data_IF_695212526611
#
_entry.id   IF_695212526611
#
_cell.length_a   1.000
_cell.length_b   1.000
_cell.length_c   1.000
_cell.angle_alpha   90.00
_cell.angle_beta   90.00
_cell.angle_gamma   90.00
#
_symmetry.space_group_name_H-M   'P 1'
#
loop_
_entity.id
_entity.type
_entity.pdbx_description
1 polymer ?
#
# COMPACT_ATOMS: atom_id res chain seq x y z
N UNK A 1 -30.62 -1.62 -2.00
CA UNK A 1 -30.17 -1.18 -3.53
C UNK A 1 -30.19 -1.97 -4.39
N UNK A 2 -30.29 -2.84 -5.76
CA UNK A 2 -29.72 -3.62 -6.06
C UNK A 2 -28.37 -3.45 -6.49
N UNK A 3 -27.67 -4.75 -6.19
CA UNK A 3 -26.11 -4.40 -7.09
C UNK A 3 -25.73 -3.90 -8.07
N UNK A 4 -25.31 -2.42 -8.12
CA UNK A 4 -25.11 -1.73 -9.55
C UNK A 4 -24.09 -2.51 -9.83
N UNK A 5 -24.02 -3.56 -11.11
CA UNK A 5 -23.12 -4.42 -11.64
C UNK A 5 -22.21 -3.29 -12.29
N UNK A 6 -20.75 -3.64 -11.60
CA UNK A 6 -20.02 -2.56 -12.46
C UNK A 6 -19.46 -2.12 -13.33
N UNK A 7 -19.72 -1.33 -14.27
CA UNK A 7 -19.72 -1.23 -16.03
C UNK A 7 -18.48 -1.65 -16.39
N UNK A 8 -18.72 -2.15 -17.59
CA UNK A 8 -17.76 -2.72 -18.60
C UNK A 8 -16.90 -1.60 -18.96
N UNK A 9 -15.63 -1.68 -19.45
CA UNK A 9 -14.23 -0.82 -19.76
C UNK A 9 -14.75 -0.44 -21.33
N UNK A 10 -14.86 0.52 -21.65
CA UNK A 10 -14.57 0.69 -23.10
C UNK A 10 -13.48 0.13 -23.83
N UNK A 11 -13.45 0.28 -25.32
CA UNK A 11 -12.25 -0.22 -26.22
C UNK A 11 -11.34 0.81 -25.65
N UNK A 12 -11.52 2.38 -25.66
CA UNK A 12 -10.71 2.98 -25.52
C UNK A 12 -9.72 2.86 -24.14
N UNK A 13 -10.36 2.58 -23.38
CA UNK A 13 -10.19 2.36 -21.93
C UNK A 13 -9.08 1.12 -22.10
N UNK A 14 -9.59 -0.20 -22.76
CA UNK A 14 -8.77 -1.05 -23.00
C UNK A 14 -7.07 -0.60 -23.72
N UNK A 15 -7.82 0.01 -24.82
CA UNK A 15 -6.18 0.54 -25.48
C UNK A 15 -5.34 1.60 -24.53
N UNK A 16 -5.86 2.29 -23.69
CA UNK A 16 -4.96 3.23 -23.13
C UNK A 16 -4.45 2.11 -21.93
N UNK A 17 -5.29 1.02 -21.38
CA UNK A 17 -4.44 0.63 -19.90
C UNK A 17 -3.16 -0.29 -20.76
N UNK A 18 -3.46 -1.47 -21.87
CA UNK A 18 -2.61 -1.72 -22.95
C UNK A 18 -1.19 -1.15 -23.04
N UNK A 19 -1.66 0.38 -23.43
CA UNK A 19 -0.54 0.89 -24.25
C UNK A 19 0.15 1.72 -22.58
N UNK A 20 -0.18 1.82 -21.47
CA UNK A 20 -0.09 2.68 -20.27
C UNK A 20 1.04 1.15 -19.76
N UNK A 21 0.49 0.00 -19.51
CA UNK A 21 1.20 -0.97 -19.23
C UNK A 21 2.22 -1.52 -19.66
N UNK A 22 2.36 -1.85 -21.21
CA UNK A 22 3.72 -1.84 -21.53
C UNK A 22 4.65 -0.31 -21.57
N UNK A 23 4.34 0.51 -21.33
CA UNK A 23 5.54 2.01 -21.04
C UNK A 23 5.41 1.17 -19.46
N UNK A 24 5.04 0.92 -18.87
CA UNK A 24 5.70 0.56 -17.44
C UNK A 24 6.38 -0.59 -17.61
N UNK A 25 6.20 -1.35 -18.67
CA UNK A 25 6.91 -2.94 -18.21
C UNK A 25 8.10 -2.44 -18.79
N UNK A 26 8.26 -1.50 -20.06
CA UNK A 26 9.66 -1.44 -20.41
C UNK A 26 10.57 -0.13 -19.84
N UNK A 27 10.25 0.58 -18.90
CA UNK A 27 10.98 1.55 -18.18
C UNK A 27 11.22 1.47 -16.29
N UNK A 28 9.91 0.75 -15.92
CA UNK A 28 9.92 0.41 -14.27
C UNK A 28 9.88 -0.70 -13.94
N UNK A 29 9.07 -2.06 -14.57
CA UNK A 29 8.73 -3.13 -13.73
C UNK A 29 10.06 -4.01 -13.42
N UNK A 30 10.48 -3.68 -11.95
CA UNK A 30 11.45 -5.20 -11.50
C UNK A 30 13.06 -4.11 -11.75
N UNK A 31 12.69 -2.60 -11.93
CA UNK A 31 13.75 -1.86 -12.02
C UNK A 31 13.84 -1.14 -10.33
N UNK A 32 15.08 -0.46 -10.05
CA UNK A 32 15.11 0.32 -8.57
C UNK A 32 13.90 0.83 -8.82
N UNK A 33 13.07 1.65 -9.61
CA UNK A 33 12.79 3.02 -9.43
C UNK A 33 10.76 2.60 -9.48
N UNK A 34 10.93 1.17 -9.15
CA UNK A 34 9.39 0.54 -9.09
C UNK A 34 9.28 0.92 -7.60
N UNK A 35 8.14 1.64 -6.98
CA UNK A 35 7.98 2.40 -6.17
C UNK A 35 6.62 1.34 -5.17
N UNK A 36 6.98 1.07 -3.98
CA UNK A 36 5.01 -0.24 -3.59
C UNK A 36 5.40 -1.30 -4.25
N UNK A 37 6.72 -2.20 -4.43
CA UNK A 37 6.85 -3.53 -4.60
C UNK A 37 7.61 -4.26 -3.65
N UNK A 38 7.58 -5.06 -3.16
CA UNK A 38 8.35 -6.01 -2.04
C UNK A 38 9.86 -5.44 -1.89
N UNK A 39 10.79 -5.22 -2.97
CA UNK A 39 12.04 -5.04 -3.12
C UNK A 39 12.59 -3.64 -2.73
N UNK A 40 11.52 -2.96 -3.01
CA UNK A 40 11.54 -1.36 -2.41
C UNK A 40 11.64 -1.45 -0.43
N UNK A 41 11.43 -2.20 -0.12
CA UNK A 41 11.02 -2.80 1.28
C UNK A 41 12.40 -3.37 1.86
N UNK A 42 13.23 -4.29 0.87
CA UNK A 42 14.59 -4.54 0.94
C UNK A 42 15.87 -3.30 1.06
N UNK A 43 15.82 -2.50 0.26
CA UNK A 43 16.22 -1.12 -0.06
C UNK A 43 16.67 -0.39 1.51
N UNK A 44 17.49 -0.71 2.27
CA UNK A 44 17.71 0.79 3.27
C UNK A 44 17.87 1.80 2.93
N UNK A 45 18.99 2.01 1.61
CA UNK A 45 18.48 3.55 0.92
C UNK A 45 17.58 3.80 0.87
N UNK A 46 16.32 2.95 0.39
CA UNK A 46 14.95 4.22 0.41
C UNK A 46 14.20 3.85 1.77
N UNK A 47 14.39 2.72 2.56
CA UNK A 47 12.97 3.09 3.38
C UNK A 47 14.08 3.04 5.13
N UNK A 48 15.19 3.17 5.31
CA UNK A 48 16.00 3.49 5.99
C UNK A 48 15.97 1.57 6.89
N UNK A 49 15.82 1.93 8.23
CA UNK A 49 15.86 0.76 9.73
C UNK A 49 14.93 -0.11 9.07
N UNK A 50 14.09 0.63 8.55
CA UNK A 50 12.82 -0.65 8.07
C UNK A 50 12.58 -1.49 7.22
N UNK A 51 14.32 -1.19 6.37
CA UNK A 51 14.51 -2.10 5.28
C UNK A 51 14.73 -3.66 6.27
N UNK A 52 13.83 -4.86 5.30
CA UNK A 52 13.59 -6.01 6.17
C UNK A 52 14.97 -6.99 5.18
N UNK A 53 15.30 -7.66 5.86
CA UNK A 53 16.55 -9.18 4.61
C UNK A 53 15.77 -9.40 3.47
N UNK A 54 16.00 -9.47 2.77
CA UNK A 54 15.43 -10.16 1.21
C UNK A 54 15.27 -12.06 2.00
N UNK A 55 16.02 -12.42 2.20
CA UNK A 55 15.90 -13.81 2.90
C UNK A 55 15.38 -14.24 4.22
N UNK A 56 14.50 -13.17 4.65
CA UNK A 56 13.54 -13.05 5.69
C UNK A 56 12.28 -12.95 5.50
N UNK A 57 11.77 -11.94 4.25
CA UNK A 57 11.34 -11.55 3.50
C UNK A 57 10.49 -13.08 2.56
N UNK A 58 11.41 -13.56 1.70
CA UNK A 58 10.99 -14.48 1.36
C UNK A 58 10.57 -16.26 1.76
N UNK A 59 10.67 -16.23 3.48
CA UNK A 59 10.73 -17.09 4.12
C UNK A 59 9.38 -16.80 4.90
N UNK A 60 8.62 -15.65 4.52
CA UNK A 60 7.66 -15.08 5.06
C UNK A 60 7.85 -14.65 6.72
N UNK A 61 8.45 -14.56 7.52
CA UNK A 61 9.31 -14.12 8.80
C UNK A 61 7.99 -12.82 9.35
N UNK A 62 7.61 -13.39 10.36
CA UNK A 62 6.29 -12.71 10.99
C UNK A 62 7.26 -11.35 11.58
N UNK A 63 8.38 -10.84 11.61
CA UNK A 63 8.95 -10.11 11.95
C UNK A 63 8.96 -9.15 11.06
N UNK A 64 9.36 -9.53 9.67
CA UNK A 64 9.37 -9.05 8.58
C UNK A 64 8.71 -8.30 7.90
N UNK A 65 7.39 -9.34 8.15
CA UNK A 65 6.22 -8.84 7.63
C UNK A 65 5.84 -7.88 7.86
N UNK A 66 5.89 -7.62 9.88
CA UNK A 66 5.33 -6.92 10.71
C UNK A 66 5.88 -5.42 10.28
N UNK A 67 7.05 -5.42 10.33
CA UNK A 67 8.22 -4.24 10.08
C UNK A 67 7.28 -3.57 8.55
N UNK A 68 7.38 -4.52 7.32
CA UNK A 68 7.36 -4.05 6.38
C UNK A 68 5.73 -3.99 6.30
N UNK A 69 4.92 -4.28 7.28
CA UNK A 69 3.24 -3.29 6.99
C UNK A 69 3.21 -2.26 7.98
N UNK A 70 3.76 -1.96 8.91
CA UNK A 70 4.25 -0.64 9.46
C UNK A 70 4.69 -0.04 8.77
N UNK A 71 5.94 0.04 7.56
CA UNK A 71 6.13 0.69 6.66
C UNK A 71 5.47 1.23 5.52
N UNK A 72 4.69 -0.26 4.98
CA UNK A 72 3.32 0.22 3.96
C UNK A 72 2.57 1.18 4.67
N UNK A 73 1.84 1.64 6.21
CA UNK A 73 0.75 2.14 6.15
C UNK A 73 1.36 3.56 6.08
N UNK A 74 2.30 4.38 5.96
CA UNK A 74 2.86 5.41 6.09
C UNK A 74 2.48 5.86 4.72
N UNK A 75 2.30 5.25 3.83
CA UNK A 75 2.00 5.32 2.21
C UNK A 75 0.47 5.82 2.35
N UNK A 76 0.02 6.69 2.72
CA UNK A 76 -1.13 7.42 2.68
C UNK A 76 -1.38 8.79 2.19
N UNK A 77 -1.89 9.43 1.54
CA UNK A 77 -2.38 10.46 1.18
C UNK A 77 -1.42 11.57 1.19
N UNK A 78 0.23 11.03 0.87
CA UNK A 78 1.10 12.13 0.45
C UNK A 78 1.87 11.22 -0.10
N UNK A 79 2.78 11.97 -0.82
CA UNK A 79 4.01 11.81 -2.08
C UNK A 79 5.12 11.09 -1.11
N UNK A 80 5.24 10.09 -1.87
CA UNK A 80 6.06 8.47 -1.75
C UNK A 80 7.23 9.27 -2.02
N UNK A 81 7.98 10.52 -2.06
CA UNK A 81 9.10 10.96 -1.79
C UNK A 81 9.53 11.43 -0.64
N UNK A 82 7.94 11.54 -0.15
CA UNK A 82 8.21 12.37 1.53
C UNK A 82 7.76 11.60 2.33
N UNK A 83 7.58 10.54 2.78
CA UNK A 83 6.89 9.01 3.03
C UNK A 83 8.60 8.57 3.60
N UNK A 84 9.16 8.54 2.13
CA UNK A 84 10.65 7.61 1.83
C UNK A 84 11.59 8.03 2.76
N UNK A 85 11.62 9.89 2.91
CA UNK A 85 12.28 10.43 3.05
C UNK A 85 12.01 10.68 4.94
N UNK A 86 10.89 10.29 5.28
CA UNK A 86 10.36 10.06 6.68
C UNK A 86 11.20 8.89 7.44
N UNK A 87 10.71 7.81 6.62
CA UNK A 87 11.34 6.47 6.90
C UNK A 87 12.68 6.33 7.17
N UNK A 88 13.13 7.20 6.20
CA UNK A 88 15.23 6.99 6.27
C UNK A 88 15.27 7.89 7.61
N UNK A 89 14.82 8.76 7.73
CA UNK A 89 15.21 9.89 9.14
C UNK A 89 14.53 9.22 10.19
N UNK A 90 14.28 8.13 10.68
CA UNK A 90 14.01 7.18 12.15
C UNK A 90 15.13 6.47 12.28
N UNK A 91 15.30 6.21 13.38
CA UNK A 91 16.90 6.23 13.77
C UNK A 91 16.71 4.85 14.32
N UNK A 92 17.51 3.87 14.54
CA UNK A 92 17.56 2.25 14.56
C UNK A 92 16.70 1.62 15.99
N UNK A 93 16.34 2.15 16.44
CA UNK A 93 15.74 2.08 17.77
C UNK A 93 14.76 2.26 18.18
N UNK A 94 14.49 3.63 17.51
CA UNK A 94 12.75 4.05 16.93
C UNK A 94 12.10 3.13 16.28
N UNK A 95 12.92 2.65 14.79
CA UNK A 95 12.26 1.51 14.23
C UNK A 95 11.83 0.27 14.64
N UNK A 96 12.66 0.00 15.73
CA UNK A 96 13.15 -1.19 16.61
C UNK A 96 11.72 -1.51 17.32
N UNK A 97 11.86 -0.14 18.36
CA UNK A 97 9.94 0.33 18.77
C UNK A 97 8.94 -0.17 18.11
N UNK A 98 8.75 0.83 17.11
CA UNK A 98 7.89 0.99 16.19
C UNK A 98 7.31 -0.22 15.23
N UNK A 99 8.46 -1.49 15.44
CA UNK A 99 8.42 -3.14 14.51
C UNK A 99 8.12 -4.36 15.33
N UNK A 100 8.22 -4.05 16.62
CA UNK A 100 8.65 -5.03 17.30
C UNK A 100 7.41 -5.54 18.28
N UNK A 101 6.88 -6.27 17.57
CA UNK A 101 5.07 -6.65 18.11
C UNK A 101 4.83 -6.99 19.55
N UNK A 102 5.86 -7.85 20.05
CA UNK A 102 6.34 -7.98 21.41
C UNK A 102 6.49 -7.08 22.43
N UNK A 103 7.61 -6.04 21.97
CA UNK A 103 7.60 -5.03 22.84
C UNK A 103 6.14 -3.95 22.97
N UNK A 104 5.69 -3.85 21.77
CA UNK A 104 4.62 -2.78 21.42
C UNK A 104 3.16 -3.53 22.35
N UNK A 105 2.94 -4.70 22.25
CA UNK A 105 2.34 -5.57 23.52
C UNK A 105 2.34 -5.24 24.87
N UNK A 106 3.55 -5.43 24.99
CA UNK A 106 4.29 -5.15 26.45
C UNK A 106 4.19 -3.81 26.92
N UNK A 107 5.11 -2.50 25.91
CA UNK A 107 4.12 -1.16 26.37
C UNK A 107 2.69 -0.79 26.27
N UNK A 108 1.95 -1.72 25.79
CA UNK A 108 0.30 -1.80 25.80
C UNK A 108 0.19 -2.23 27.27
N UNK A 109 0.87 -3.00 27.75
CA UNK A 109 0.27 -3.76 29.02
C UNK A 109 0.80 -3.55 30.36
N UNK A 110 2.04 -2.59 30.31
CA UNK A 110 2.41 -1.95 31.22
C UNK A 110 2.18 -1.04 31.70
N UNK A 111 1.09 0.15 30.31
CA UNK A 111 0.55 1.35 30.37
C UNK A 111 -0.61 1.28 31.33
N UNK A 112 -0.93 2.17 32.45
CA UNK A 112 -1.80 2.56 32.74
C UNK A 112 -3.27 3.04 32.24
N UNK A 113 -2.74 3.43 31.16
CA UNK A 113 -4.41 3.80 30.30
C UNK A 113 -4.64 2.91 29.64
N UNK A 114 -6.00 2.76 29.89
CA UNK A 114 -6.85 1.87 29.67
C UNK A 114 -7.54 1.86 28.19
N UNK A 115 -7.20 2.60 27.83
CA UNK A 115 -7.11 2.74 26.08
C UNK A 115 -6.71 1.79 25.33
N UNK A 116 -5.73 1.33 26.18
CA UNK A 116 -4.47 0.57 25.55
C UNK A 116 -4.61 -1.27 25.92
N UNK A 117 -5.69 -1.51 26.12
CA UNK A 117 -6.02 -2.66 26.80
C UNK A 117 -6.54 -3.50 25.59
N UNK A 118 -7.21 -2.94 24.35
CA UNK A 118 -7.48 -3.54 23.74
C UNK A 118 -7.44 -2.70 22.33
N UNK A 119 -7.71 -3.11 21.15
CA UNK A 119 -7.61 -2.48 19.88
C UNK A 119 -8.93 -1.89 19.68
N UNK A 120 -9.99 -2.63 19.71
CA UNK A 120 -11.22 -1.81 20.21
C UNK A 120 -11.18 -0.15 20.56
N UNK A 121 -10.57 -0.48 22.13
CA UNK A 121 -10.90 0.80 23.31
C UNK A 121 -9.63 2.04 22.37
N UNK A 122 -8.64 1.75 22.12
CA UNK A 122 -7.90 2.18 21.14
C UNK A 122 -8.24 3.12 19.77
N UNK A 123 -9.19 2.18 19.19
CA UNK A 123 -9.99 2.55 18.27
C UNK A 123 -11.26 4.23 18.37
N UNK A 124 -12.03 3.60 19.80
CA UNK A 124 -12.96 4.82 20.26
C UNK A 124 -12.76 5.59 20.89
N UNK A 125 -11.97 5.08 21.53
CA UNK A 125 -11.92 6.08 23.19
C UNK A 125 -10.61 6.67 23.54
N UNK A 126 -9.44 6.19 22.58
CA UNK A 126 -8.25 7.29 22.37
C UNK A 126 -8.44 8.66 22.21
N UNK A 127 -8.12 9.97 22.28
CA UNK A 127 -7.88 10.61 21.94
C UNK A 127 -6.79 11.41 21.46
N UNK A 128 -5.96 10.61 20.93
CA UNK A 128 -4.35 10.88 20.97
C UNK A 128 -4.50 11.52 19.35
N UNK A 129 -4.16 12.83 19.58
CA UNK A 129 -4.05 14.14 18.28
C UNK A 129 -2.23 14.60 18.64
N UNK A 130 -2.27 15.27 17.82
CA UNK A 130 -0.98 16.41 17.64
C UNK A 130 -1.09 17.28 18.13
N UNK A 131 -0.03 18.23 18.93
CA UNK A 131 -0.48 19.81 19.49
C UNK A 131 -0.05 20.29 18.12
N UNK A 132 -1.05 21.55 17.19
CA UNK A 132 -0.91 21.73 16.27
C UNK A 132 1.08 23.40 16.24
N UNK A 133 1.25 23.64 17.38
CA UNK A 133 2.16 24.59 17.79
C UNK A 133 3.66 23.91 18.02
N UNK A 134 3.19 22.82 19.24
CA UNK A 134 4.66 22.26 19.59
C UNK A 134 5.17 20.93 18.65
N UNK A 135 3.94 20.45 18.19
CA UNK A 135 3.82 19.18 17.27
C UNK A 135 4.35 17.61 18.03
N UNK A 136 4.01 18.01 19.64
CA UNK A 136 4.39 16.55 20.34
C UNK A 136 3.02 15.86 20.14
N UNK A 137 2.85 14.89 20.57
CA UNK A 137 1.78 14.12 20.66
C UNK A 137 0.58 14.30 22.17
N UNK A 138 -0.19 14.39 21.79
CA UNK A 138 -1.27 14.59 22.92
C UNK A 138 -2.60 13.88 23.78
N UNK A 139 -3.20 13.91 24.80
CA UNK A 139 -4.25 13.35 25.00
C UNK A 139 -4.48 14.14 26.01
N UNK A 140 -5.94 14.50 26.03
CA UNK A 140 -7.08 14.72 27.02
C UNK A 140 -7.33 14.11 28.25
N UNK A 141 -7.28 12.36 27.92
CA UNK A 141 -7.47 11.61 28.60
C UNK A 141 -6.27 11.30 30.25
N UNK A 142 -4.77 11.50 29.57
CA UNK A 142 -3.71 11.48 30.67
C UNK A 142 -2.95 12.90 29.81
N UNK A 143 -3.17 14.03 29.95
CA UNK A 143 -2.32 15.03 28.99
C UNK A 143 -0.88 14.89 29.98
N UNK A 144 -0.72 14.71 31.23
CA UNK A 144 1.01 15.19 31.77
C UNK A 144 1.94 13.33 31.72
N UNK A 145 1.31 12.46 31.52
CA UNK A 145 1.50 10.97 31.24
C UNK A 145 2.44 10.52 30.08
N UNK A 146 3.37 10.55 30.08
CA UNK A 146 3.71 9.48 29.49
C UNK A 146 3.41 8.45 28.61
N UNK A 147 3.31 8.58 27.45
CA UNK A 147 2.82 7.43 26.42
C UNK A 147 3.48 7.10 24.97
N UNK A 148 3.52 6.07 24.61
CA UNK A 148 4.74 5.52 23.69
C UNK A 148 3.73 5.90 22.59
N UNK A 149 2.79 5.71 22.39
CA UNK A 149 1.67 6.64 21.14
C UNK A 149 2.14 7.87 21.38
N UNK A 150 2.15 9.36 22.04
CA UNK A 150 2.47 10.23 21.78
C UNK A 150 4.04 10.40 21.02
N UNK A 151 4.81 9.78 21.29
CA UNK A 151 6.40 9.46 20.93
C UNK A 151 5.91 8.87 19.58
N UNK A 152 5.54 7.91 19.11
CA UNK A 152 5.21 7.10 17.77
C UNK A 152 4.43 8.69 17.15
N UNK A 153 3.38 9.03 17.28
CA UNK A 153 2.93 10.22 16.62
C UNK A 153 3.88 11.39 16.08
N UNK A 154 5.08 11.38 17.23
CA UNK A 154 6.01 12.64 17.00
C UNK A 154 7.19 12.04 15.51
N UNK A 155 7.48 10.84 15.82
CA UNK A 155 8.52 10.17 15.73
C UNK A 155 8.26 9.26 13.64
N UNK A 156 7.02 9.11 13.46
CA UNK A 156 5.84 8.64 12.14
C UNK A 156 6.06 10.20 11.39
N UNK A 157 5.69 11.42 11.82
CA UNK A 157 5.51 12.83 11.53
C UNK A 157 4.51 12.74 10.57
N UNK A 158 3.37 12.17 10.59
CA UNK A 158 2.09 11.64 10.09
C UNK A 158 0.81 12.34 10.65
N UNK A 159 -0.29 12.30 10.59
CA UNK A 159 -1.68 12.52 11.30
C UNK A 159 -1.23 12.70 12.94
N UNK A 160 -1.81 13.19 13.95
CA UNK A 160 -1.90 13.44 15.05
C UNK A 160 -2.24 12.36 15.83
N UNK A 161 -2.85 11.70 15.40
CA UNK A 161 -3.43 10.01 15.71
C UNK A 161 -2.69 8.72 15.11
N UNK A 162 -1.43 8.72 14.32
CA UNK A 162 -0.96 7.94 13.29
C UNK A 162 -0.31 7.37 14.56
N UNK A 163 0.47 8.02 15.43
CA UNK A 163 1.41 6.89 16.48
C UNK A 163 -0.03 5.58 16.92
N UNK A 164 -0.86 5.27 17.17
CA UNK A 164 -1.92 4.48 17.38
C UNK A 164 -0.93 3.45 16.65
N UNK A 165 -0.80 3.42 15.10
CA UNK A 165 -0.63 2.57 14.28
C UNK A 165 -0.23 1.22 14.48
N UNK A 166 0.89 1.24 15.11
CA UNK A 166 2.03 -0.08 15.51
C UNK A 166 1.39 -0.41 16.96
N UNK A 167 0.97 -0.22 17.82
CA UNK A 167 0.32 -0.93 19.00
C UNK A 167 -1.27 -1.09 18.27
N UNK A 168 -1.63 -0.84 17.70
CA UNK A 168 -3.29 -0.88 17.39
C UNK A 168 -3.14 -2.41 16.29
N UNK A 169 -2.05 -2.31 15.39
CA UNK A 169 -1.15 -3.81 14.75
C UNK A 169 -1.23 -4.44 15.00
N UNK A 170 -0.57 -4.72 16.06
CA UNK A 170 0.12 -5.93 17.27
C UNK A 170 -1.03 -6.43 18.32
N UNK A 171 -2.00 -5.12 18.65
CA UNK A 171 -3.09 -5.47 19.65
C UNK A 171 -4.36 -6.18 18.57
N UNK A 172 -4.71 -6.09 17.17
CA UNK A 172 -5.32 -6.92 16.48
C UNK A 172 -5.11 -8.20 16.04
N UNK A 173 -3.79 -8.28 16.21
CA UNK A 173 -2.95 -10.24 16.08
C UNK A 173 -3.44 -10.66 17.30
N UNK A 174 -3.15 -9.86 18.39
CA UNK A 174 -3.43 -10.53 20.02
C UNK A 174 -4.99 -10.96 20.06
N UNK A 175 -5.85 -10.37 19.55
CA UNK A 175 -7.38 -10.58 19.83
C UNK A 175 -7.62 -11.56 18.73
N UNK A 176 -7.15 -11.80 16.99
CA UNK A 176 -6.81 -12.66 15.99
C UNK A 176 -6.76 -14.01 16.96
N UNK A 177 -5.80 -14.28 17.86
CA UNK A 177 -4.74 -15.11 18.57
C UNK A 177 -4.15 -15.46 18.18
N UNK A 178 -3.02 -14.31 16.60
CA UNK A 178 -1.83 -14.78 16.46
C UNK A 178 -0.88 -13.86 17.06
N UNK A 179 0.18 -14.80 16.99
CA UNK A 179 1.67 -14.02 17.57
C UNK A 179 2.25 -13.19 16.57
N UNK A 180 1.86 -13.31 15.03
CA UNK A 180 2.36 -12.73 13.96
C UNK A 180 1.81 -13.07 13.37
N UNK A 181 2.34 -12.33 11.97
CA UNK A 181 1.54 -12.29 10.74
C UNK A 181 1.47 -13.70 9.58
N UNK A 182 2.48 -14.24 9.70
CA UNK A 182 2.66 -15.48 9.32
C UNK A 182 1.78 -16.81 10.24
N UNK A 183 1.45 -16.26 11.54
CA UNK A 183 0.62 -17.43 11.96
C UNK A 183 -0.73 -16.28 11.78
N UNK A 184 -1.15 -15.62 11.84
CA UNK A 184 -2.32 -15.25 10.99
C UNK A 184 -3.06 -15.84 9.86
N UNK A 185 -1.86 -15.95 8.16
CA UNK A 185 -2.04 -16.37 7.29
C UNK A 185 -2.41 -17.70 7.32
N UNK A 186 -1.59 -18.19 8.45
CA UNK A 186 -1.86 -20.05 8.07
C UNK A 186 -3.50 -20.63 8.97
N UNK A 187 -3.78 -19.32 9.80
CA UNK A 187 -5.30 -19.64 10.78
C UNK A 187 -5.93 -19.28 9.68
N UNK A 188 -6.11 -17.98 8.63
CA UNK A 188 -6.85 -18.31 7.38
C UNK A 188 -6.73 -18.89 6.53
N UNK A 189 -5.64 -19.83 5.99
CA UNK A 189 -5.72 -20.54 5.42
C UNK A 189 -6.49 -22.03 5.40
N UNK A 190 -6.02 -22.52 7.06
CA UNK A 190 -7.02 -23.51 7.82
C UNK A 190 -8.67 -23.12 8.12
N UNK A 191 -9.10 -21.79 8.20
CA UNK A 191 -10.25 -21.55 7.98
C UNK A 191 -11.28 -21.26 6.92
N UNK A 192 -11.07 -21.38 5.52
CA UNK A 192 -11.21 -21.38 4.52
C UNK A 192 -10.73 -21.87 3.37
N UNK A 193 -11.40 -22.75 2.63
CA UNK A 193 -11.08 -23.43 1.54
C UNK A 193 -11.35 -22.79 0.45
N UNK A 194 -11.49 -21.82 -0.09
CA UNK A 194 -11.33 -21.00 -1.20
C UNK A 194 -10.45 -20.15 -1.13
N UNK A 195 -9.53 -20.25 -2.66
CA UNK A 195 -8.55 -18.84 -2.36
C UNK A 195 -9.23 -17.73 -2.29
N UNK A 196 -10.13 -17.46 -2.94
CA UNK A 196 -10.90 -16.19 -3.07
C UNK A 196 -11.26 -15.82 -0.93
N UNK A 197 -11.78 -16.70 -0.74
CA UNK A 197 -12.46 -16.00 -0.07
C UNK A 197 -11.04 -16.20 1.51
N UNK A 198 -9.75 -17.08 1.28
CA UNK A 198 -9.10 -16.03 2.14
C UNK A 198 -8.68 -15.11 2.03
N UNK A 199 -8.35 -14.48 0.83
CA UNK A 199 -8.05 -13.29 0.06
C UNK A 199 -8.99 -12.29 0.95
N UNK A 200 -10.36 -12.58 1.11
CA UNK A 200 -10.87 -11.42 1.30
C UNK A 200 -10.55 -11.57 3.01
N UNK A 201 -10.55 -12.70 3.54
CA UNK A 201 -10.42 -13.08 5.05
C UNK A 201 -8.97 -11.79 5.36
N UNK A 202 -7.77 -12.67 4.89
CA UNK A 202 -6.61 -11.67 5.28
C UNK A 202 -7.22 -10.36 5.05
N UNK A 203 -7.81 -9.68 4.00
CA UNK A 203 -8.02 -8.61 3.70
C UNK A 203 -8.78 -7.87 5.16
N UNK A 204 -9.62 -8.29 5.24
CA UNK A 204 -10.38 -8.02 6.58
C UNK A 204 -9.84 -8.28 8.00
N UNK A 205 -9.16 -9.21 8.17
CA UNK A 205 -8.55 -9.24 9.53
C UNK A 205 -7.31 -7.86 9.66
N UNK A 206 -6.71 -7.81 8.74
CA UNK A 206 -5.77 -6.82 8.73
C UNK A 206 -6.53 -5.08 8.94
N UNK A 207 -7.74 -5.35 7.91
CA UNK A 207 -8.56 -3.93 8.20
C UNK A 207 -9.04 -3.32 9.54
N UNK A 208 -8.99 -4.49 10.09
CA UNK A 208 -9.26 -3.74 11.68
C UNK A 208 -8.25 -3.49 12.60
N UNK A 209 -7.00 -3.01 12.12
CA UNK A 209 -5.72 -2.42 13.01
C UNK A 209 -6.11 -0.61 12.64
N UNK A 210 -5.86 0.04 13.21
CA UNK A 210 -5.91 1.73 12.83
C UNK A 210 -5.08 2.04 12.33
N UNK A 211 -6.30 2.51 10.86
CA UNK A 211 -5.72 3.14 9.46
C UNK A 211 -5.18 2.09 8.48
N UNK A 212 -4.88 0.73 9.11
CA UNK A 212 -5.11 0.22 8.15
C UNK A 212 -6.03 -0.51 7.38
N UNK A 213 -6.59 0.71 5.91
CA UNK A 213 -7.64 0.81 4.82
C UNK A 213 -7.33 -0.52 3.95
N UNK A 214 -8.49 -0.76 3.90
CA UNK A 214 -8.90 -1.80 2.06
C UNK A 214 -7.32 -1.34 1.30
N UNK A 215 -7.59 -0.08 1.11
CA UNK A 215 -5.83 0.55 0.54
C UNK A 215 -4.84 0.01 0.71
N UNK A 216 -4.43 0.39 2.05
CA UNK A 216 -2.82 -0.26 2.43
C UNK A 216 -2.99 -1.87 2.82
N UNK A 217 -4.17 -2.76 2.99
CA UNK A 217 -3.95 -4.27 3.27
C UNK A 217 -3.97 -4.71 1.86
N UNK A 218 -4.46 -3.99 0.42
CA UNK A 218 -3.98 -4.72 -0.94
C UNK A 218 -2.41 -4.04 -1.08
N UNK A 219 -2.11 -3.07 -0.75
CA UNK A 219 -0.68 -2.85 -0.96
C UNK A 219 0.24 -3.76 -0.34
N UNK A 220 -0.08 -3.68 0.96
CA UNK A 220 0.82 -5.06 1.77
C UNK A 220 0.51 -6.24 0.87
N UNK A 221 -0.55 -6.79 1.34
CA UNK A 221 -1.04 -8.24 0.46
C UNK A 221 -0.75 -8.33 -1.01
N UNK A 222 -0.88 -7.43 -1.77
CA UNK A 222 -0.58 -7.59 -2.71
C UNK A 222 0.92 -7.63 -3.19
N UNK A 223 2.16 -6.81 -2.68
CA UNK A 223 3.15 -7.18 -2.26
C UNK A 223 4.29 -8.35 -1.89
N UNK A 224 3.43 -9.22 -0.93
CA UNK A 224 3.32 -10.31 -0.32
C UNK A 224 3.13 -11.84 -0.90
N UNK A 225 2.16 -11.33 -1.81
CA UNK A 225 1.16 -12.59 -2.36
C UNK A 225 1.17 -12.52 -3.54
N UNK A 226 1.51 -11.22 -4.59
CA UNK A 226 1.84 -11.19 -5.99
C UNK A 226 2.83 -11.54 -6.56
N UNK A 227 3.12 -13.41 -7.40
CA UNK A 227 4.64 -13.16 -7.78
C UNK A 227 5.14 -12.72 -8.34
N UNK A 228 4.53 -12.17 -9.65
CA UNK A 228 5.18 -11.27 -10.79
C UNK A 228 5.87 -9.80 -10.42
N UNK A 229 4.95 -9.03 -8.97
CA UNK A 229 5.09 -7.79 -8.56
C UNK A 229 6.76 -8.06 -8.29
N UNK A 230 7.28 -8.91 -7.67
CA UNK A 230 8.05 -9.03 -7.26
C UNK A 230 9.54 -10.63 -7.16
N UNK A 231 9.92 -11.07 -8.07
CA UNK A 231 9.86 -12.50 -8.43
C UNK A 231 11.28 -13.05 -7.00
N UNK A 232 10.27 -14.04 -6.35
CA UNK A 232 11.04 -14.39 -4.99
C UNK A 232 10.71 -13.77 -4.22
N UNK A 233 10.00 -12.84 -3.54
CA UNK A 233 10.15 -12.34 -2.63
C UNK A 233 8.31 -12.13 -2.56
N UNK A 234 7.56 -12.99 -2.54
CA UNK A 234 6.37 -12.95 -2.18
C UNK A 234 6.14 -14.47 -1.47
N UNK A 235 6.00 -14.61 -0.36
CA UNK A 235 5.90 -15.53 0.68
C UNK A 235 4.83 -16.59 0.45
N UNK A 236 3.48 -15.28 0.19
CA UNK A 236 2.09 -15.90 0.04
C UNK A 236 1.72 -15.73 -1.08
N UNK A 237 2.25 -16.25 -1.96
CA UNK A 237 1.43 -16.52 -3.22
C UNK A 237 0.94 -18.07 -3.37
N UNK A 238 1.21 -19.00 -2.57
CA UNK A 238 0.57 -20.27 -2.56
C UNK A 238 -0.95 -19.79 -2.10
N UNK A 239 -2.09 -20.82 -2.13
CA UNK A 239 -3.03 -20.58 -1.24
C UNK A 239 -3.99 -19.63 -1.29
N UNK A 240 -3.94 -18.60 -2.10
CA UNK A 240 -4.48 -16.85 -1.89
C UNK A 240 -4.33 -16.91 -3.53
N UNK A 241 -5.74 -15.91 -3.91
CA UNK A 241 -5.99 -15.59 -4.84
C UNK A 241 -5.53 -13.80 -4.91
N UNK A 242 -4.25 -13.67 -5.39
CA UNK A 242 -3.42 -12.47 -4.71
C UNK A 242 -4.31 -11.35 -6.13
N UNK A 243 -4.77 -12.34 -6.93
CA UNK A 243 -5.62 -11.42 -7.74
C UNK A 243 -5.98 -10.34 -7.33
N UNK A 244 -6.89 -10.41 -6.67
CA UNK A 244 -8.11 -9.78 -6.11
C UNK A 244 -7.29 -8.14 -5.03
N UNK A 245 -5.99 -8.63 -4.99
CA UNK A 245 -5.09 -7.34 -4.30
C UNK A 245 -4.84 -6.00 -5.09
N UNK A 246 -5.60 -5.39 -5.51
CA UNK A 246 -5.58 -4.50 -6.36
C UNK A 246 -5.92 -2.68 -6.04
N UNK A 247 -4.33 -2.12 -5.73
CA UNK A 247 -4.92 -0.89 -4.84
C UNK A 247 -5.63 0.56 -5.88
N UNK A 248 -6.65 0.98 -4.88
CA UNK A 248 -7.29 1.66 -5.58
C UNK A 248 -6.53 3.24 -4.71
N UNK A 249 -6.25 4.20 -5.35
CA UNK A 249 -5.56 5.07 -4.99
C UNK A 249 -6.20 6.86 -5.71
N UNK A 250 -5.43 7.70 -5.50
CA UNK A 250 -5.78 9.18 -6.07
C UNK A 250 -5.19 9.30 -7.04
N UNK A 251 -4.30 8.72 -7.66
CA UNK A 251 -3.59 8.54 -8.87
C UNK A 251 -4.11 7.62 -9.81
N UNK A 252 -5.03 6.56 -9.59
CA UNK A 252 -5.69 5.22 -10.16
C UNK A 252 -7.37 6.29 -10.65
N UNK A 253 -7.89 7.17 -9.21
CA UNK A 253 -8.43 7.83 -9.52
C UNK A 253 -8.63 8.73 -10.51
N UNK A 254 -7.55 9.82 -10.87
CA UNK A 254 -7.07 10.40 -12.03
C UNK A 254 -7.24 9.69 -12.98
N UNK A 255 -6.81 8.16 -13.12
CA UNK A 255 -6.71 7.89 -14.70
C UNK A 255 -8.41 7.44 -14.91
N UNK A 256 -9.40 7.08 -13.81
CA UNK A 256 -10.49 6.45 -13.86
C UNK A 256 -11.62 7.50 -14.17
N UNK A 257 -11.40 8.90 -13.63
CA UNK A 257 -11.39 10.23 -14.28
C UNK A 257 -11.19 10.81 -15.53
N UNK A 258 -9.90 11.02 -15.95
CA UNK A 258 -9.58 11.22 -17.21
C UNK A 258 -9.95 10.06 -18.59
N UNK A 259 -10.53 9.24 -17.94
CA UNK A 259 -11.36 7.91 -19.23
C UNK A 259 -13.06 7.83 -18.72
N UNK A 260 -13.63 8.56 -18.25
CA UNK A 260 -14.50 8.50 -17.98
C UNK A 260 -15.29 7.21 -17.52
N UNK A 261 -14.38 6.72 -16.47
CA UNK A 261 -15.35 5.75 -15.56
C UNK A 261 -16.71 6.07 -15.04
N UNK A 262 -17.48 5.57 -15.64
CA UNK A 262 -19.45 5.57 -15.30
C UNK A 262 -20.00 4.98 -13.94
N UNK A 263 -19.35 3.86 -13.06
CA UNK A 263 -19.53 3.43 -12.39
C UNK A 263 -19.36 4.12 -11.41
N UNK A 264 -20.37 3.20 -9.87
CA UNK A 264 -19.64 3.76 -8.64
C UNK A 264 -18.57 3.84 -7.98
N UNK A 265 -18.62 4.94 -7.38
CA UNK A 265 -17.00 5.42 -6.82
C UNK A 265 -16.91 4.68 -5.40
N UNK A 266 -17.36 3.88 -5.28
CA UNK A 266 -16.59 3.05 -3.77
C UNK A 266 -15.38 1.97 -4.33
N UNK A 267 -14.44 1.53 -3.56
CA UNK A 267 -13.35 0.93 -3.42
C UNK A 267 -13.07 -0.25 -4.19
N UNK A 268 -14.40 -1.28 -3.78
CA UNK A 268 -14.78 -2.21 -4.46
C UNK A 268 -14.75 -2.27 -6.09
N UNK A 269 -15.93 -1.41 -6.39
CA UNK A 269 -16.48 -1.24 -7.70
C UNK A 269 -15.32 -0.79 -8.46
N UNK A 270 -14.72 0.32 -8.23
CA UNK A 270 -13.19 0.93 -8.91
C UNK A 270 -12.32 -0.99 -9.18
N UNK A 271 -12.10 -1.75 -7.97
CA UNK A 271 -11.08 -2.81 -8.02
C UNK A 271 -11.63 -3.36 -9.19
N UNK A 272 -13.25 -3.82 -9.14
CA UNK A 272 -14.00 -5.05 -10.11
C UNK A 272 -13.09 -4.22 -11.68
N UNK A 273 -14.05 -3.08 -11.78
CA UNK A 273 -13.25 -2.51 -13.10
C UNK A 273 -11.85 -2.35 -13.61
N UNK A 274 -10.80 -2.22 -12.50
CA UNK A 274 -9.25 -2.88 -12.83
C UNK A 274 -9.31 -3.93 -13.21
N UNK A 275 -9.93 -5.05 -12.22
CA UNK A 275 -9.45 -5.92 -12.49
C UNK A 275 -10.47 -6.84 -13.92
N UNK A 276 -11.18 -6.09 -14.42
CA UNK A 276 -12.24 -6.14 -15.72
C UNK A 276 -11.35 -5.52 -16.99
N UNK A 277 -10.32 -4.55 -16.53
CA UNK A 277 -9.46 -4.06 -17.76
C UNK A 277 -8.25 -4.93 -17.70
N UNK A 278 -7.66 -5.05 -16.65
CA UNK A 278 -6.52 -6.31 -16.84
C UNK A 278 -6.99 -7.49 -18.01
N UNK A 279 -8.13 -8.10 -17.51
CA UNK A 279 -8.53 -9.65 -18.84
C UNK A 279 -8.07 -9.07 -20.19
N UNK A 280 -8.27 -7.89 -20.73
CA UNK A 280 -7.76 -7.70 -21.61
C UNK A 280 -6.23 -7.38 -22.13
N UNK A 281 -5.49 -6.81 -20.72
CA UNK A 281 -3.94 -7.07 -21.26
C UNK A 281 -3.24 -8.09 -20.57
N UNK A 282 -3.12 -8.44 -21.73
CA UNK A 282 -1.88 -10.03 -21.97
C UNK A 282 -0.57 -9.51 -21.76
N UNK A 283 -0.17 -9.78 -19.99
CA UNK A 283 0.85 -9.06 -19.94
C UNK A 283 2.19 -10.27 -20.23
N UNK A 284 2.38 -11.58 -20.18
CA UNK A 284 2.93 -12.78 -20.96
C UNK A 284 3.07 -12.31 -22.40
N UNK A 285 2.46 -11.84 -23.34
CA UNK A 285 2.59 -11.55 -24.55
C UNK A 285 3.31 -10.04 -24.65
N UNK A 286 3.32 -9.06 -23.45
CA UNK A 286 3.79 -7.87 -23.43
C UNK A 286 5.42 -8.30 -22.47
N UNK A 287 5.77 -9.29 -21.41
CA UNK A 287 7.06 -9.12 -21.45
C UNK A 287 6.80 -10.87 -20.95
N UNK A 288 7.66 -11.63 -21.30
CA UNK A 288 7.67 -13.33 -21.24
C UNK A 288 8.51 -13.56 -19.65
N UNK A 289 7.57 -14.58 -19.06
CA UNK A 289 7.77 -14.50 -18.34
C UNK A 289 7.12 -14.37 -16.59
N UNK A 290 6.00 -13.20 -17.32
CA UNK A 290 5.04 -12.89 -16.78
C UNK A 290 3.17 -13.67 -16.37
N UNK A 291 2.74 -13.45 -15.79
CA UNK A 291 1.47 -14.53 -15.94
C UNK A 291 0.69 -13.44 -16.85
N UNK A 292 -0.05 -14.35 -17.51
CA UNK A 292 -1.20 -13.67 -18.47
C UNK A 292 -2.00 -12.48 -17.94
N UNK A 293 -2.67 -13.08 -16.66
CA UNK A 293 -3.61 -12.04 -16.08
C UNK A 293 -3.04 -11.62 -14.57
N UNK A 294 -2.13 -10.43 -14.73
CA UNK A 294 -2.37 -9.97 -13.41
C UNK A 294 -2.99 -8.56 -13.20
N UNK A 295 -3.85 -8.30 -12.55
CA UNK A 295 -4.63 -6.97 -12.21
C UNK A 295 -3.54 -5.85 -11.67
N UNK A 296 -2.75 -6.80 -10.80
CA UNK A 296 -1.83 -5.29 -9.89
C UNK A 296 -1.18 -4.78 -11.01
N UNK A 297 -0.22 -5.64 -11.61
CA UNK A 297 0.47 -5.05 -12.46
C UNK A 297 0.20 -3.64 -13.66
N UNK A 298 -1.28 -4.19 -14.19
CA UNK A 298 -1.89 -3.14 -14.87
C UNK A 298 -1.74 -1.54 -14.14
N UNK A 299 -2.52 -1.82 -12.54
CA UNK A 299 -2.72 -1.17 -11.61
C UNK A 299 -1.57 -0.11 -11.50
N UNK A 300 -0.76 -0.94 -11.21
CA UNK A 300 0.87 -0.48 -10.64
C UNK A 300 1.17 0.93 -12.03
N UNK A 301 1.37 0.22 -13.19
CA UNK A 301 1.64 1.19 -14.40
C UNK A 301 0.43 2.26 -14.75
N UNK A 302 -1.00 2.25 -14.09
CA UNK A 302 -1.76 2.94 -14.37
C UNK A 302 -1.41 4.07 -12.78
N UNK A 303 -0.89 4.06 -11.92
CA UNK A 303 -0.61 4.49 -10.80
C UNK A 303 0.66 5.11 -11.24
N UNK A 304 1.64 4.71 -11.80
CA UNK A 304 2.75 5.62 -11.94
C UNK A 304 3.02 5.83 -12.90
N UNK A 305 2.00 6.02 -14.00
CA UNK A 305 1.80 7.26 -15.22
C UNK A 305 1.30 8.35 -14.98
N UNK A 306 0.12 7.72 -14.10
CA UNK A 306 -0.49 9.08 -13.34
C UNK A 306 0.33 10.30 -12.50
N UNK A 307 1.12 9.06 -12.12
CA UNK A 307 1.91 10.12 -10.62
C UNK A 307 2.70 11.00 -10.77
N UNK A 308 2.99 12.08 -11.36
CA UNK A 308 3.33 13.43 -11.64
C UNK A 308 4.85 12.75 -10.92
N UNK A 309 4.57 13.09 -9.45
CA UNK A 309 5.51 13.29 -8.18
C UNK A 309 6.02 12.41 -8.35
N UNK A 310 6.01 10.84 -8.71
CA UNK A 310 6.99 9.81 -8.90
C UNK A 310 7.71 10.03 -9.43
N UNK A 311 7.02 10.38 -11.63
CA UNK A 311 7.80 10.26 -12.31
C UNK A 311 9.19 11.53 -12.57
N UNK A 312 8.51 12.61 -11.79
CA UNK A 312 9.91 13.66 -11.39
C UNK A 312 10.88 13.04 -10.60
N UNK A 313 10.92 12.13 -9.54
CA UNK A 313 12.07 11.28 -8.66
C UNK A 313 12.45 10.31 -9.53
N UNK A 314 11.71 9.71 -10.22
CA UNK A 314 12.76 8.66 -11.35
C UNK A 314 13.36 9.50 -12.22
N UNK A 315 14.85 8.87 -12.44
CA UNK A 315 15.87 9.13 -13.45
C UNK A 315 15.64 9.24 -14.64
N UNK A 316 14.96 7.76 -14.78
CA UNK A 316 14.94 7.07 -16.17
C UNK A 316 13.73 7.50 -16.75
N UNK A 317 12.30 8.58 -16.31
CA UNK A 317 11.22 9.11 -16.39
C UNK A 317 11.45 9.48 -17.88
N UNK A 318 10.76 9.40 -18.81
CA UNK A 318 10.24 9.87 -20.33
C UNK A 318 10.41 11.62 -20.06
N UNK A 319 9.85 11.95 -18.65
CA UNK A 319 9.57 13.25 -18.53
C UNK A 319 11.05 14.20 -18.74
N UNK A 320 11.76 13.57 -18.26
CA UNK A 320 12.68 14.40 -18.63
C UNK A 320 13.93 14.23 -20.01
N UNK A 321 13.46 13.42 -21.03
CA UNK A 321 13.84 13.47 -22.16
C UNK A 321 12.84 14.63 -22.88
N UNK A 322 11.69 15.33 -22.20
CA UNK A 322 11.37 16.22 -23.69
C UNK A 322 12.05 17.06 -23.66
N UNK A 323 11.43 17.64 -25.30
CA UNK A 323 10.20 17.35 -26.36
C UNK A 323 10.67 15.81 -26.66
N UNK A 324 12.06 15.02 -27.14
CA UNK A 324 11.75 14.12 -28.02
C UNK A 324 10.76 12.93 -27.54
N UNK A 325 10.60 12.65 -25.85
CA UNK A 325 9.94 11.86 -26.12
C UNK A 325 8.23 12.05 -25.93
N UNK A 326 8.19 12.93 -26.02
CA UNK A 326 6.94 13.62 -25.30
C UNK A 326 6.27 13.46 -27.16
N UNK A 327 7.27 13.61 -28.55
CA UNK A 327 6.89 13.40 -29.79
C UNK A 327 6.87 12.05 -30.28
N UNK A 328 7.53 11.47 -29.74
CA UNK A 328 7.44 10.00 -29.74
C UNK A 328 5.98 9.15 -29.69
N UNK A 329 5.37 9.73 -28.29
CA UNK A 329 4.41 8.98 -27.65
C UNK A 329 3.33 8.91 -28.43
N UNK A 330 2.95 7.97 -28.11
CA UNK A 330 1.34 6.98 -28.68
C UNK A 330 0.18 9.07 -28.43
N UNK A 331 0.12 8.83 -29.60
CA UNK A 331 -1.31 10.29 -29.63
C UNK A 331 -2.24 10.01 -28.40
N UNK A 332 -2.88 8.84 -27.86
CA UNK A 332 -3.93 8.80 -27.14
C UNK A 332 -3.33 8.66 -25.49
N UNK A 333 -1.88 8.03 -25.08
CA UNK A 333 -1.03 8.24 -24.00
C UNK A 333 -0.69 9.93 -23.73
N UNK A 334 -0.51 10.36 -24.74
CA UNK A 334 0.05 12.14 -24.74
C UNK A 334 -1.30 12.80 -24.42
N UNK A 335 -2.60 12.58 -24.91
CA UNK A 335 -3.80 13.31 -24.43
C UNK A 335 -3.87 13.17 -22.80
N UNK A 336 -3.53 11.84 -22.48
CA UNK A 336 -4.19 11.31 -21.28
C UNK A 336 -3.18 11.74 -19.62
N UNK A 337 -1.60 11.77 -20.58
CA UNK A 337 -0.43 12.15 -19.75
C UNK A 337 -0.51 13.36 -18.82
N UNK A 338 -0.40 13.57 -17.46
CA UNK A 338 -0.35 14.42 -16.90
C UNK A 338 0.93 15.30 -16.68
N UNK A 339 1.93 15.12 -16.97
CA UNK A 339 3.07 15.70 -17.29
C UNK A 339 2.94 16.77 -18.83
N UNK A 340 2.13 16.39 -19.52
CA UNK A 340 1.41 17.18 -20.76
C UNK A 340 0.68 18.28 -20.70
N UNK A 341 -0.30 17.54 -20.32
CA UNK A 341 -1.46 18.43 -20.00
C UNK A 341 -1.48 19.01 -18.73
N UNK A 342 -1.89 20.42 -19.16
CA UNK A 342 -2.48 21.88 -18.09
C UNK A 342 -3.90 20.93 -17.84
N UNK A 343 -3.23 20.06 -17.09
CA UNK A 343 -4.49 19.37 -16.35
C UNK A 343 -5.11 20.10 -15.16
N UNK A 344 -6.23 20.73 -15.68
CA UNK A 344 -6.65 21.87 -14.55
C UNK A 344 -8.00 21.27 -14.21
N UNK A 345 -7.52 20.32 -12.86
CA UNK A 345 -8.13 19.71 -12.10
C UNK A 345 -8.98 20.72 -10.81
N UNK A 346 -10.03 21.37 -10.99
CA UNK A 346 -10.45 21.88 -9.65
C UNK A 346 -10.57 21.24 -8.61
N UNK A 347 -9.89 21.57 -7.66
CA UNK A 347 -9.85 20.70 -5.90
C UNK A 347 -11.21 20.68 -5.44
#
# INVERSE_FOLDING_TARGET
MPDSLCPRPTRQQYRLARLITRWYLDRYHGTDEDVGTASMFCDRRRVGHFAVSRRALARGSGDALFRMLIATTMFQRRQDAQILRVLRGISKEHTYELTDSRRLLSLADDSRCPHLKSNATLLEACDLSKDPVTKQGRCGARPRTPCHLKQHTVLLKRYGHFGKVPTSVALTLREGSADSLAELREQVLGEHDDPLERAVALERRLSKAWRVSDKISAMFLSAVCNPDLCPGLSPWAEGVDWTRYVVIDSNVDLFLTGTGYPGPWTYNKRREFIQRLAKRVDLEQMKPGLQRFNPRIVQQALYLFMSISNRRAAKLDCAHEAPRSCEACPGPLKSLCPSTASMSISK
#
